data_IF_463670955131
#
_entry.id   IF_463670955131
#
_cell.length_a   1.000
_cell.length_b   1.000
_cell.length_c   1.000
_cell.angle_alpha   90.00
_cell.angle_beta   90.00
_cell.angle_gamma   90.00
#
_symmetry.space_group_name_H-M   'P 1'
#
loop_
_entity.id
_entity.type
_entity.pdbx_description
1 polymer ?
#
# COMPACT_ATOMS: atom_id res chain seq x y z
N UNK A 1 -7.75 -3.18 10.51
CA UNK A 1 -7.93 -2.95 9.29
C UNK A 1 -8.51 -3.71 8.45
N UNK A 2 -9.16 -3.61 7.36
CA UNK A 2 -10.18 -4.75 6.37
C UNK A 2 -9.60 -4.58 5.46
N UNK A 3 -9.04 -5.28 4.62
CA UNK A 3 -8.64 -5.69 3.35
C UNK A 3 -10.53 -6.07 2.56
N UNK A 4 -10.90 -5.36 1.61
CA UNK A 4 -12.20 -5.25 1.18
C UNK A 4 -11.93 -5.20 -0.77
N UNK A 5 -11.66 -6.50 -1.09
CA UNK A 5 -11.77 -6.88 -2.50
C UNK A 5 -12.79 -6.28 -3.25
N UNK A 6 -13.92 -5.47 -2.41
CA UNK A 6 -14.94 -5.27 -3.02
C UNK A 6 -14.71 -3.42 -3.52
N UNK A 7 -13.91 -2.80 -2.46
CA UNK A 7 -13.86 -1.58 -2.35
C UNK A 7 -12.13 -1.44 -3.56
N UNK A 8 -11.33 -2.20 -3.50
CA UNK A 8 -10.16 -2.14 -4.45
C UNK A 8 -11.24 -2.19 -5.92
N UNK A 9 -12.47 -3.13 -5.96
CA UNK A 9 -12.97 -3.43 -7.73
C UNK A 9 -14.11 -2.30 -7.89
N UNK A 10 -13.94 -1.45 -7.05
CA UNK A 10 -14.73 0.09 -7.10
C UNK A 10 -14.27 0.65 -7.69
N UNK A 11 -12.50 0.83 -6.84
CA UNK A 11 -11.94 2.11 -7.38
C UNK A 11 -10.85 1.63 -8.53
N UNK A 12 -10.96 0.33 -8.97
CA UNK A 12 -10.89 0.17 -10.35
C UNK A 12 -11.57 -0.13 -11.37
N UNK A 13 -12.53 0.36 -11.08
CA UNK A 13 -13.71 0.47 -11.91
C UNK A 13 -13.80 2.22 -12.25
N UNK A 14 -13.44 3.21 -11.39
CA UNK A 14 -13.26 4.45 -11.37
C UNK A 14 -11.67 4.37 -12.49
N UNK A 15 -11.85 5.05 -14.05
CA UNK A 15 -10.44 5.52 -14.25
C UNK A 15 -9.46 5.82 -13.71
N UNK A 16 -8.76 4.89 -13.58
CA UNK A 16 -7.47 5.30 -12.62
C UNK A 16 -6.99 7.17 -12.73
N UNK A 17 -7.19 7.68 -13.90
CA UNK A 17 -7.13 9.00 -14.12
C UNK A 17 -8.22 10.17 -13.75
N UNK A 18 -9.09 9.58 -13.26
CA UNK A 18 -10.21 10.23 -12.10
C UNK A 18 -10.18 10.36 -11.03
N UNK A 19 -9.30 9.61 -9.87
CA UNK A 19 -8.81 9.08 -8.79
C UNK A 19 -7.73 10.62 -8.18
N UNK A 20 -8.43 10.71 -7.18
CA UNK A 20 -7.50 11.95 -6.32
C UNK A 20 -6.50 11.43 -6.52
N UNK A 21 -5.38 11.76 -5.67
CA UNK A 21 -3.93 11.35 -5.36
C UNK A 21 -4.07 10.51 -3.92
N UNK A 22 -4.95 10.36 -2.88
CA UNK A 22 -4.82 9.79 -2.08
C UNK A 22 -5.66 8.15 -2.19
N UNK A 23 -6.82 8.58 -3.68
CA UNK A 23 -7.33 7.19 -3.56
C UNK A 23 -6.46 6.64 -4.72
N UNK A 24 -5.61 7.22 -5.39
CA UNK A 24 -4.70 6.21 -6.35
C UNK A 24 -3.69 5.84 -5.43
N UNK A 25 -3.22 5.88 -4.11
CA UNK A 25 -2.33 5.68 -3.00
C UNK A 25 -2.88 4.41 -2.42
N UNK A 26 -4.24 4.60 -2.09
CA UNK A 26 -4.59 3.35 -1.56
C UNK A 26 -5.11 2.34 -2.57
N UNK A 27 -5.31 2.20 -3.52
CA UNK A 27 -5.75 1.55 -4.82
C UNK A 27 -3.79 0.98 -4.64
N UNK A 28 -3.30 1.41 -4.83
CA UNK A 28 -1.60 0.75 -4.78
C UNK A 28 -1.34 0.14 -3.77
N UNK A 29 -2.06 0.73 -2.82
CA UNK A 29 -1.01 0.00 -1.16
C UNK A 29 -2.26 -1.81 -1.34
N UNK A 30 -3.01 -1.71 -1.81
CA UNK A 30 -4.55 -2.66 -1.65
C UNK A 30 -4.07 -4.14 -2.93
N UNK A 31 -3.17 -2.97 -4.17
CA UNK A 31 -3.02 -4.20 -5.28
C UNK A 31 -1.89 -4.84 -4.95
N UNK A 32 -0.91 -3.80 -4.22
CA UNK A 32 0.19 -4.51 -3.52
C UNK A 32 -0.14 -5.84 -2.72
N UNK A 33 -1.11 -5.61 -1.38
CA UNK A 33 -1.68 -6.59 -0.40
C UNK A 33 -2.44 -7.92 -1.16
N UNK A 34 -2.86 -7.34 -2.08
CA UNK A 34 -3.59 -8.40 -2.90
C UNK A 34 -3.09 -9.38 -4.63
N UNK A 35 -2.02 -8.81 -4.47
CA UNK A 35 -0.84 -9.53 -5.07
C UNK A 35 -0.33 -10.84 -4.37
N UNK A 36 -0.10 -10.40 -2.93
CA UNK A 36 0.66 -10.85 -2.01
C UNK A 36 -0.34 -12.23 -1.87
N UNK A 37 -1.94 -11.92 -1.82
CA UNK A 37 -3.21 -13.04 -1.69
C UNK A 37 -3.03 -13.94 -2.66
N UNK A 38 -2.66 -13.32 -3.93
CA UNK A 38 -3.04 -14.21 -5.49
C UNK A 38 -1.87 -15.13 -5.46
N UNK A 39 -0.79 -14.54 -5.43
CA UNK A 39 0.41 -15.62 -5.29
C UNK A 39 0.56 -16.56 -4.24
N UNK A 40 -0.40 -16.83 -2.80
CA UNK A 40 -0.66 -17.57 -2.44
C UNK A 40 0.87 -17.05 -1.48
N UNK A 41 1.35 -16.23 -1.26
CA UNK A 41 2.37 -15.67 -0.37
C UNK A 41 2.51 -16.01 0.72
N UNK A 42 2.55 -16.48 1.79
CA UNK A 42 2.67 -16.09 3.12
C UNK A 42 3.38 -14.77 3.78
N UNK A 43 2.43 -14.10 4.35
CA UNK A 43 2.90 -12.47 4.64
C UNK A 43 3.86 -12.42 5.92
N UNK A 44 3.93 -13.68 6.76
CA UNK A 44 4.45 -13.63 7.52
C UNK A 44 5.97 -14.11 7.96
N UNK A 45 6.40 -15.24 7.12
CA UNK A 45 7.30 -15.24 6.45
C UNK A 45 7.70 -14.96 5.85
N UNK A 46 7.50 -14.33 4.17
CA UNK A 46 7.99 -14.03 3.03
C UNK A 46 8.66 -12.53 3.96
N UNK A 47 9.67 -12.13 3.20
CA UNK A 47 10.36 -10.77 3.12
C UNK A 47 9.64 -10.05 1.50
N UNK A 48 9.68 -8.75 1.41
CA UNK A 48 8.93 -7.94 0.25
C UNK A 48 9.72 -6.81 0.69
N UNK A 49 10.42 -6.26 -1.34
CA UNK A 49 11.41 -5.34 -1.71
C UNK A 49 10.90 -4.62 -3.07
N UNK A 50 9.46 -3.97 -2.71
CA UNK A 50 8.82 -3.61 -4.71
C UNK A 50 9.09 -2.02 -4.32
N UNK A 51 9.22 -1.68 -5.70
CA UNK A 51 8.98 0.02 -5.71
C UNK A 51 8.41 -0.30 -6.95
N UNK A 52 7.49 1.08 -6.90
CA UNK A 52 6.80 1.57 -8.02
C UNK A 52 7.19 2.80 -8.31
N UNK A 53 7.15 2.99 -9.61
CA UNK A 53 8.38 4.18 -10.36
C UNK A 53 6.85 5.34 -11.12
N UNK A 54 7.14 6.66 -11.19
CA UNK A 54 6.31 7.43 -11.80
C UNK A 54 6.42 8.56 -11.01
N UNK A 55 5.32 9.58 -11.29
CA UNK A 55 5.13 10.96 -10.17
C UNK A 55 4.44 10.66 -8.66
N UNK A 56 4.00 9.69 -8.93
CA UNK A 56 4.12 9.19 -7.18
C UNK A 56 4.78 7.83 -6.86
N UNK A 57 5.98 7.90 -6.50
CA UNK A 57 6.75 6.85 -6.28
C UNK A 57 6.52 6.04 -5.06
N UNK A 58 6.35 4.46 -5.02
CA UNK A 58 6.31 4.11 -3.78
C UNK A 58 7.19 3.11 -3.15
N UNK A 59 7.58 2.51 -2.22
CA UNK A 59 8.74 1.77 -1.93
C UNK A 59 8.04 0.93 -0.68
N UNK A 60 7.84 0.03 -1.08
CA UNK A 60 6.81 -1.54 -0.43
C UNK A 60 7.82 -2.65 0.44
N UNK A 61 8.57 -1.82 1.94
CA UNK A 61 9.69 -3.18 2.47
C UNK A 61 9.10 -3.95 3.21
N UNK A 62 9.95 -4.94 3.87
CA UNK A 62 9.26 -5.84 4.93
C UNK A 62 10.26 -7.15 5.20
N UNK A 63 10.90 -7.19 6.17
CA UNK A 63 11.44 -8.65 6.66
C UNK A 63 10.85 -8.92 6.67
N UNK A 64 11.22 -10.89 6.14
CA UNK A 64 10.98 -12.00 6.71
C UNK A 64 10.62 -11.86 8.62
N UNK A 65 9.16 -12.63 9.32
CA UNK A 65 9.08 -12.88 10.32
C UNK A 65 8.95 -11.51 11.10
N UNK A 66 8.95 -10.45 10.37
CA UNK A 66 7.87 -9.52 11.07
C UNK A 66 6.60 -9.13 10.67
N UNK A 67 5.98 -9.13 11.24
CA UNK A 67 3.98 -8.81 11.48
C UNK A 67 3.51 -7.54 10.85
N UNK A 68 4.26 -6.73 10.32
CA UNK A 68 3.97 -5.45 9.59
C UNK A 68 5.37 -4.84 8.74
N UNK A 69 4.60 -4.54 7.49
CA UNK A 69 5.04 -3.80 6.46
C UNK A 69 5.18 -2.88 6.35
N UNK A 70 6.30 -1.51 6.00
CA UNK A 70 6.51 -0.42 5.32
C UNK A 70 6.55 0.05 3.89
N UNK A 71 4.95 1.22 4.03
CA UNK A 71 5.04 1.65 2.55
C UNK A 71 6.14 2.86 2.33
N UNK A 72 6.78 3.53 2.08
CA UNK A 72 7.23 4.66 1.71
C UNK A 72 6.88 5.06 0.49
N UNK A 73 5.99 6.64 0.34
CA UNK A 73 5.32 7.16 -0.53
C UNK A 73 6.01 8.57 -0.65
N UNK A 74 6.48 8.99 -2.18
CA UNK A 74 6.91 10.20 -2.28
C UNK A 74 6.40 10.36 -3.38
N UNK A 75 5.92 11.37 -3.44
CA UNK A 75 4.94 12.48 -4.79
C UNK A 75 5.73 13.73 -4.88
N UNK A 76 6.43 13.54 -6.23
CA UNK A 76 7.50 14.47 -7.23
C UNK A 76 6.96 15.66 -7.15
N UNK A 77 5.66 15.69 -7.28
CA UNK A 77 5.08 17.40 -7.94
C UNK A 77 5.03 18.59 -6.81
N UNK A 78 4.65 17.49 -5.40
CA UNK A 78 4.01 17.93 -4.22
C UNK A 78 5.45 17.97 -3.04
N UNK A 79 6.43 17.35 -3.52
CA UNK A 79 7.27 16.74 -2.40
C UNK A 79 7.19 16.82 -1.28
N UNK A 80 5.89 15.93 -1.33
CA UNK A 80 5.05 15.42 -0.24
C UNK A 80 5.55 13.91 0.04
N UNK A 81 6.67 13.30 1.55
CA UNK A 81 6.45 12.04 1.55
C UNK A 81 5.76 11.42 2.48
N UNK A 82 4.77 10.25 2.36
CA UNK A 82 4.46 9.65 3.32
C UNK A 82 4.49 8.21 3.66
N UNK A 83 4.34 7.68 4.90
CA UNK A 83 4.85 6.72 5.24
C UNK A 83 3.77 5.85 5.69
N UNK A 84 3.57 4.92 5.37
CA UNK A 84 2.25 3.89 5.59
C UNK A 84 2.47 2.44 6.56
N UNK A 85 1.95 1.85 7.35
CA UNK A 85 1.70 0.61 7.63
C UNK A 85 1.04 -0.30 6.88
N UNK A 86 1.50 -1.37 6.43
CA UNK A 86 0.48 -2.36 6.18
C UNK A 86 1.03 -3.63 6.40
N UNK A 87 -0.38 -4.55 6.55
CA UNK A 87 -0.52 -5.93 6.89
C UNK A 87 -1.23 -6.67 5.50
N UNK A 88 -1.16 -8.43 5.83
CA UNK A 88 -1.59 -8.99 5.20
C UNK A 88 -3.17 -8.39 5.06
N UNK A 89 -3.69 -7.72 6.04
CA UNK A 89 -5.24 -7.50 6.35
C UNK A 89 -5.66 -6.27 5.89
N UNK A 90 -4.80 -5.18 5.26
CA UNK A 90 -5.19 -3.95 5.02
C UNK A 90 -3.78 -2.48 5.44
N UNK A 91 -4.02 -1.77 5.44
CA UNK A 91 -3.29 -0.50 5.99
C UNK A 91 -3.26 0.94 6.48
N UNK A 92 -2.31 1.39 7.01
CA UNK A 92 -3.10 2.54 7.85
C UNK A 92 -1.81 3.43 7.73
N UNK A 93 -2.15 5.00 8.11
CA UNK A 93 -0.97 5.92 7.98
C UNK A 93 -0.56 6.26 9.22
N UNK A 94 1.34 6.04 9.39
CA UNK A 94 1.93 6.41 10.37
C UNK A 94 2.13 6.85 11.07
N UNK A 95 1.52 8.13 10.69
CA UNK A 95 0.83 9.18 11.73
C UNK A 95 -0.11 9.17 12.65
N UNK A 96 -1.32 8.11 11.98
CA UNK A 96 -1.96 7.77 13.04
C UNK A 96 -2.07 7.10 13.95
N UNK A 97 -0.83 5.98 14.02
CA UNK A 97 -0.49 5.27 15.06
C UNK A 97 -0.12 5.21 15.75
N UNK A 98 0.93 6.94 15.83
CA UNK A 98 1.84 7.32 16.47
C UNK A 98 1.01 8.09 17.68
N UNK A 99 -0.21 8.84 17.01
CA UNK A 99 -1.38 9.81 18.28
C UNK A 99 -1.87 8.47 19.20
N UNK A 100 -1.20 7.28 19.31
CA UNK A 100 -2.14 6.41 20.22
C UNK A 100 -1.67 6.98 21.88
#
# INVERSE_FOLDING_TARGET
MRYNEIDLRKLLKKEFETLSLKEQIEVNILNFIRTIHVNHQDFYTSSFDSKYHGDLEMAFKKDADRVIGHCRILVKNDDITLDYLFTENGFELLEDTIKG
#
